data_IF_098166775777
#
_entry.id   IF_098166775777
#
_cell.length_a   1.000
_cell.length_b   1.000
_cell.length_c   1.000
_cell.angle_alpha   90.00
_cell.angle_beta   90.00
_cell.angle_gamma   90.00
#
_symmetry.space_group_name_H-M   'P 1'
#
loop_
_entity.id
_entity.type
_entity.pdbx_description
1 polymer ?
#
# COMPACT_ATOMS: atom_id res chain seq x y z
N UNK A 1 -15.20 -0.22 -9.83
CA UNK A 1 -15.15 -1.50 -9.55
C UNK A 1 -13.55 -2.02 -10.26
N UNK A 2 -12.58 -2.13 -9.50
CA UNK A 2 -11.39 -2.41 -10.36
C UNK A 2 -11.46 -3.53 -9.72
N UNK A 3 -11.50 -4.01 -10.77
CA UNK A 3 -10.57 -5.75 -11.35
C UNK A 3 -9.26 -5.85 -10.75
N UNK A 4 -9.43 -5.89 -8.80
CA UNK A 4 -7.96 -6.48 -8.92
C UNK A 4 -7.94 -7.63 -9.86
N UNK A 5 -6.78 -7.90 -10.63
CA UNK A 5 -6.04 -8.51 -11.35
C UNK A 5 -5.77 -10.08 -10.71
N UNK A 6 -7.02 -10.60 -10.34
CA UNK A 6 -7.06 -11.84 -9.33
C UNK A 6 -6.15 -13.15 -10.01
N UNK A 7 -5.71 -13.48 -10.95
CA UNK A 7 -5.08 -14.57 -11.76
C UNK A 7 -3.66 -13.75 -12.07
N UNK A 8 -3.22 -12.74 -11.91
CA UNK A 8 -1.65 -12.47 -12.54
C UNK A 8 -1.01 -13.16 -10.86
N UNK A 9 0.06 -13.61 -11.28
CA UNK A 9 1.25 -14.89 -10.53
C UNK A 9 1.86 -13.19 -9.92
N UNK A 10 1.57 -13.59 -8.44
CA UNK A 10 2.63 -12.68 -7.75
C UNK A 10 3.81 -13.68 -7.20
N UNK A 11 4.92 -13.51 -7.16
CA UNK A 11 6.28 -13.90 -6.74
C UNK A 11 6.21 -13.82 -5.16
N UNK A 12 6.75 -14.11 -4.81
CA UNK A 12 6.94 -13.81 -2.93
C UNK A 12 8.59 -14.69 -2.73
N UNK A 13 9.20 -13.61 -2.25
CA UNK A 13 10.65 -14.06 -1.56
C UNK A 13 11.23 -14.20 -0.37
N UNK A 14 11.49 -14.94 0.39
CA UNK A 14 11.54 -14.82 1.73
C UNK A 14 13.26 -15.45 2.16
N UNK A 15 13.60 -14.07 3.18
CA UNK A 15 14.88 -13.79 3.60
C UNK A 15 14.62 -14.12 5.12
N UNK A 16 16.24 -14.59 5.67
CA UNK A 16 16.37 -14.66 7.21
C UNK A 16 17.08 -13.22 7.02
N UNK A 17 16.37 -12.21 8.17
CA UNK A 17 16.87 -11.09 8.50
C UNK A 17 18.29 -11.33 9.70
N UNK A 18 19.13 -11.01 9.44
CA UNK A 18 20.66 -10.75 9.74
C UNK A 18 21.10 -9.36 10.60
N UNK A 19 21.38 -8.88 11.59
CA UNK A 19 21.69 -7.55 11.79
C UNK A 19 23.01 -7.29 11.49
N UNK A 20 23.93 -8.40 10.93
CA UNK A 20 24.99 -7.80 10.62
C UNK A 20 25.05 -7.47 8.71
N UNK A 21 23.91 -7.35 8.19
CA UNK A 21 23.45 -6.72 6.80
C UNK A 21 23.57 -8.28 6.07
N UNK A 22 24.03 -9.65 6.30
CA UNK A 22 24.22 -10.40 5.08
C UNK A 22 22.87 -11.15 5.49
N UNK A 23 21.91 -10.82 4.67
CA UNK A 23 20.89 -11.43 4.81
C UNK A 23 20.58 -12.74 3.56
N UNK A 24 20.20 -14.04 4.69
CA UNK A 24 20.28 -15.54 4.07
C UNK A 24 19.34 -15.68 3.30
N UNK A 25 19.36 -15.93 2.07
CA UNK A 25 17.93 -16.14 1.46
C UNK A 25 17.37 -17.72 1.62
N UNK A 26 16.13 -17.68 1.76
CA UNK A 26 15.48 -18.78 2.37
C UNK A 26 15.29 -19.64 1.31
N UNK A 27 14.37 -19.05 0.07
CA UNK A 27 13.54 -19.70 -0.58
C UNK A 27 12.49 -18.82 -1.30
N UNK A 28 11.24 -18.84 -2.50
CA UNK A 28 10.77 -18.20 -3.13
C UNK A 28 9.54 -19.35 -3.22
N UNK A 29 8.68 -18.77 -3.36
CA UNK A 29 7.31 -18.98 -4.27
C UNK A 29 6.47 -18.34 -4.93
N UNK A 30 5.64 -18.86 -5.52
CA UNK A 30 4.56 -18.14 -6.56
C UNK A 30 3.14 -18.51 -5.86
N UNK A 31 2.34 -17.31 -5.77
CA UNK A 31 1.08 -17.38 -5.22
C UNK A 31 0.03 -16.41 -6.30
N UNK A 32 -1.11 -16.41 -5.92
CA UNK A 32 -2.36 -15.69 -6.61
C UNK A 32 -2.92 -15.16 -5.72
N UNK A 33 -3.70 -13.59 -5.71
CA UNK A 33 -4.73 -13.13 -5.37
C UNK A 33 -5.76 -14.52 -5.13
N UNK A 34 -6.62 -14.35 -5.90
CA UNK A 34 -7.43 -16.15 -6.03
C UNK A 34 -7.04 -16.84 -5.14
N UNK A 35 -5.91 -17.55 -5.10
CA UNK A 35 -5.39 -18.66 -3.93
C UNK A 35 -5.95 -18.13 -2.52
N UNK A 36 -4.76 -16.32 -2.12
CA UNK A 36 -4.91 -15.84 -1.03
C UNK A 36 -6.58 -15.90 -0.08
N UNK A 37 -6.96 -15.78 -1.47
CA UNK A 37 -9.11 -15.02 -0.95
C UNK A 37 -8.87 -16.43 -0.30
N UNK A 38 -8.71 -17.60 -1.06
CA UNK A 38 -8.86 -19.02 0.03
C UNK A 38 -9.04 -18.80 1.73
N UNK A 39 -7.92 -18.01 1.95
CA UNK A 39 -7.77 -17.11 3.44
C UNK A 39 -8.43 -17.06 4.41
N UNK A 40 -9.42 -15.94 3.52
CA UNK A 40 -10.70 -15.14 3.54
C UNK A 40 -11.95 -16.12 4.21
N UNK A 41 -11.88 -16.99 3.24
CA UNK A 41 -13.53 -18.69 3.21
C UNK A 41 -12.75 -19.28 4.58
N UNK A 42 -11.82 -18.96 5.34
CA UNK A 42 -11.23 -20.07 6.66
C UNK A 42 -10.66 -21.39 5.79
N UNK A 43 -9.99 -21.62 4.61
CA UNK A 43 -9.23 -22.64 4.08
C UNK A 43 -7.88 -22.04 4.69
N UNK A 44 -7.36 -23.23 5.45
CA UNK A 44 -5.54 -23.26 5.27
C UNK A 44 -4.88 -22.87 3.95
N UNK A 45 -4.54 -22.06 3.77
CA UNK A 45 -4.03 -21.60 2.42
C UNK A 45 -2.44 -21.70 2.76
N UNK A 46 -1.36 -22.52 1.66
CA UNK A 46 -0.07 -23.21 2.14
C UNK A 46 0.67 -23.12 0.28
N UNK A 47 2.08 -22.74 0.71
CA UNK A 47 2.84 -23.01 -0.03
C UNK A 47 3.98 -23.56 -0.37
N UNK A 48 4.87 -24.15 -0.95
CA UNK A 48 5.97 -24.83 -0.46
C UNK A 48 7.23 -23.16 -0.98
N UNK A 49 7.78 -23.45 0.21
CA UNK A 49 9.16 -22.02 -0.26
C UNK A 49 10.75 -23.35 -0.60
N UNK A 50 10.69 -23.21 -1.73
CA UNK A 50 11.61 -23.03 -2.88
C UNK A 50 13.25 -22.81 -2.77
N UNK A 51 14.31 -22.61 -2.57
CA UNK A 51 15.27 -22.21 -2.85
C UNK A 51 16.37 -23.00 -4.18
N UNK A 52 16.05 -21.82 -5.38
CA UNK A 52 16.80 -22.65 -6.62
C UNK A 52 17.58 -22.90 -6.15
N UNK A 53 18.75 -22.63 -5.38
CA UNK A 53 19.93 -22.55 -4.82
C UNK A 53 20.44 -24.00 -4.68
N UNK A 54 19.77 -24.28 -3.92
CA UNK A 54 19.59 -25.88 -3.31
C UNK A 54 18.86 -27.27 -4.01
N UNK A 55 18.08 -26.33 -4.66
CA UNK A 55 17.43 -27.33 -5.69
C UNK A 55 18.15 -27.71 -6.99
N UNK A 56 18.97 -26.98 -7.21
CA UNK A 56 20.09 -26.89 -8.12
C UNK A 56 21.71 -27.67 -7.27
N UNK A 57 21.79 -27.48 -6.29
CA UNK A 57 22.94 -28.19 -5.74
C UNK A 57 22.85 -29.64 -4.75
N UNK A 58 21.57 -30.03 -4.25
CA UNK A 58 21.26 -30.91 -3.51
C UNK A 58 20.20 -31.93 -4.06
N UNK A 59 20.63 -33.31 -4.52
CA UNK A 59 19.98 -34.14 -5.32
C UNK A 59 18.89 -35.05 -4.29
N UNK A 60 18.48 -34.56 -2.92
CA UNK A 60 17.54 -34.90 -2.46
C UNK A 60 16.72 -34.05 -1.60
N UNK A 61 16.72 -32.53 -2.23
CA UNK A 61 16.01 -31.25 -1.77
C UNK A 61 14.79 -31.06 -1.81
N UNK A 62 13.57 -31.46 -1.18
CA UNK A 62 12.25 -31.02 -0.92
C UNK A 62 11.56 -29.72 -1.04
N UNK A 63 11.82 -29.02 -0.06
CA UNK A 63 11.79 -27.66 -0.11
C UNK A 63 12.51 -26.95 0.66
N UNK A 64 12.60 -25.58 1.19
CA UNK A 64 12.98 -24.82 2.56
C UNK A 64 12.14 -24.55 3.68
N UNK A 65 10.94 -25.39 3.63
CA UNK A 65 10.18 -25.30 4.48
C UNK A 65 8.58 -24.52 3.67
N UNK A 66 7.46 -24.24 4.48
CA UNK A 66 6.14 -24.67 4.34
C UNK A 66 5.67 -23.06 4.66
N UNK A 67 5.45 -21.77 4.30
CA UNK A 67 4.36 -20.84 4.16
C UNK A 67 3.12 -20.91 4.15
N UNK A 68 2.71 -20.47 5.21
CA UNK A 68 1.12 -20.48 5.78
C UNK A 68 0.59 -18.99 5.99
N UNK A 69 -0.34 -19.06 4.60
CA UNK A 69 -1.47 -17.74 5.22
C UNK A 69 -2.42 -17.86 6.29
N UNK A 70 -2.26 -17.15 7.16
CA UNK A 70 -3.34 -17.06 8.59
C UNK A 70 -4.28 -16.33 8.66
N UNK A 71 -4.46 -15.36 7.89
CA UNK A 71 -5.13 -14.07 7.10
C UNK A 71 -4.83 -13.41 6.21
N UNK A 72 -5.87 -12.81 5.38
CA UNK A 72 -6.07 -12.17 4.64
C UNK A 72 -6.95 -11.01 4.61
N UNK A 73 -6.92 -10.19 4.68
CA UNK A 73 -8.05 -8.96 4.65
C UNK A 73 -7.59 -8.16 3.60
N UNK A 74 -9.00 -7.43 3.04
CA UNK A 74 -9.00 -6.77 1.80
C UNK A 74 -9.41 -5.19 2.35
N UNK A 75 -8.46 -4.14 2.62
CA UNK A 75 -8.65 -3.10 2.40
C UNK A 75 -9.02 -1.96 1.06
N UNK A 76 -10.05 -1.70 1.21
CA UNK A 76 -10.27 -0.94 0.07
C UNK A 76 -9.08 0.64 0.30
N UNK A 77 -8.46 1.26 -0.28
CA UNK A 77 -7.81 2.34 -0.16
C UNK A 77 -8.48 3.33 -0.98
N UNK A 78 -9.55 4.30 -0.61
CA UNK A 78 -10.00 5.18 -1.68
C UNK A 78 -8.95 5.81 -2.39
N UNK A 79 -9.01 5.94 -3.72
CA UNK A 79 -8.03 7.48 -4.61
C UNK A 79 -8.55 8.25 -4.06
N UNK A 80 -8.20 9.37 -4.49
CA UNK A 80 -8.36 10.68 -4.98
C UNK A 80 -9.87 11.08 -5.89
N UNK A 81 -9.44 10.48 -6.53
CA UNK A 81 -10.17 10.36 -7.97
C UNK A 81 -11.55 9.79 -7.34
N UNK A 82 -11.79 8.61 -6.65
CA UNK A 82 -13.16 8.20 -5.99
C UNK A 82 -13.37 9.37 -4.47
N UNK A 83 -12.59 10.15 -4.31
CA UNK A 83 -13.32 11.24 -3.39
C UNK A 83 -14.18 12.54 -4.06
N UNK A 84 -13.20 12.27 -5.29
CA UNK A 84 -13.91 13.87 -6.01
C UNK A 84 -15.23 13.15 -6.48
N UNK A 85 -15.67 12.20 -7.50
CA UNK A 85 -16.44 10.86 -7.84
C UNK A 85 -18.04 10.49 -6.36
N UNK A 86 -17.55 10.72 -5.19
CA UNK A 86 -17.79 10.37 -3.98
C UNK A 86 -18.68 11.82 -3.57
N UNK A 87 -18.29 12.96 -4.28
CA UNK A 87 -19.14 14.13 -4.26
C UNK A 87 -18.54 15.13 -3.27
N UNK A 88 -17.16 14.69 -2.79
CA UNK A 88 -16.43 15.52 -1.98
C UNK A 88 -15.57 17.01 -3.19
N UNK A 89 -15.99 18.25 -2.62
CA UNK A 89 -15.47 19.44 -2.91
C UNK A 89 -14.07 20.02 -2.45
N UNK A 90 -13.45 20.40 -3.55
CA UNK A 90 -12.29 21.51 -2.94
C UNK A 90 -12.63 22.79 -3.13
N UNK A 91 -12.30 23.12 -2.50
CA UNK A 91 -12.39 24.49 -2.19
C UNK A 91 -11.12 25.50 -2.07
N UNK A 92 -10.60 26.15 -3.11
CA UNK A 92 -9.08 26.88 -3.34
C UNK A 92 -9.94 27.89 -3.30
N UNK A 93 -9.19 28.66 -2.93
CA UNK A 93 -9.27 30.58 -2.05
C UNK A 93 -7.87 31.35 -2.22
N UNK A 94 -7.31 31.95 -3.03
CA UNK A 94 -6.13 32.88 -2.51
C UNK A 94 -6.94 33.86 -2.12
N UNK A 95 -6.28 34.49 -1.10
CA UNK A 95 -6.11 35.59 -0.39
C UNK A 95 -5.01 36.45 -0.48
N UNK A 96 -5.08 38.03 -1.24
CA UNK A 96 -4.20 38.37 -1.15
C UNK A 96 -4.08 38.95 -0.25
N UNK A 97 -3.27 38.97 0.68
CA UNK A 97 -3.17 40.12 1.51
C UNK A 97 -2.58 41.55 0.99
N UNK A 98 -3.52 42.78 0.91
CA UNK A 98 -2.81 43.75 0.20
C UNK A 98 -2.39 44.83 1.02
N UNK A 99 -1.33 44.59 2.32
CA UNK A 99 -0.73 45.19 2.59
C UNK A 99 0.94 45.39 2.50
N UNK A 100 1.09 46.91 2.60
CA UNK A 100 2.88 47.02 2.28
C UNK A 100 3.30 46.42 2.75
N UNK A 101 3.24 46.03 3.75
CA UNK A 101 4.08 44.73 4.61
C UNK A 101 4.49 43.24 4.21
N UNK A 102 3.48 42.68 3.51
CA UNK A 102 3.87 41.81 3.00
C UNK A 102 4.49 41.81 1.50
N UNK A 103 4.91 43.14 0.35
CA UNK A 103 5.67 42.52 -0.47
C UNK A 103 6.92 42.63 -0.31
N UNK A 104 7.25 43.28 1.00
CA UNK A 104 9.03 42.79 1.69
C UNK A 104 8.90 40.71 2.47
N UNK A 105 8.48 40.70 2.75
CA UNK A 105 8.09 39.11 3.22
C UNK A 105 7.94 38.68 2.04
N UNK A 106 7.21 38.36 1.11
CA UNK A 106 6.62 37.46 0.10
C UNK A 106 5.62 36.58 0.61
N UNK A 107 4.87 36.94 1.14
CA UNK A 107 3.68 35.68 1.78
C UNK A 107 2.34 35.79 0.67
N UNK A 108 2.05 34.74 0.01
CA UNK A 108 1.19 34.87 -0.23
C UNK A 108 0.20 33.68 0.41
N UNK A 109 -0.79 33.58 1.28
CA UNK A 109 -1.73 32.42 2.06
C UNK A 109 -2.42 31.93 0.83
N UNK A 110 -2.05 30.72 1.28
CA UNK A 110 -3.02 29.51 0.36
C UNK A 110 -4.25 28.24 1.18
N UNK A 111 -5.41 28.98 1.10
CA UNK A 111 -6.33 28.02 2.32
C UNK A 111 -6.98 27.03 1.34
N UNK A 112 -6.79 25.59 1.65
CA UNK A 112 -7.46 24.60 0.83
C UNK A 112 -8.43 23.80 2.31
N UNK A 113 -9.80 23.86 1.56
CA UNK A 113 -10.91 23.58 2.42
C UNK A 113 -11.43 22.20 1.72
N UNK A 114 -11.87 21.17 2.24
CA UNK A 114 -12.10 19.78 1.28
C UNK A 114 -13.46 19.49 2.60
N UNK A 115 -14.36 19.21 1.76
CA UNK A 115 -15.97 19.09 2.15
C UNK A 115 -16.39 17.87 1.58
N UNK A 116 -17.28 16.87 2.45
CA UNK A 116 -17.47 15.87 2.42
C UNK A 116 -18.63 15.75 2.50
N UNK A 117 -19.44 14.92 1.62
CA UNK A 117 -20.84 14.67 1.63
C UNK A 117 -21.25 14.01 2.72
N UNK A 118 -21.40 13.78 4.35
CA UNK A 118 -21.97 13.15 5.43
C UNK A 118 -21.66 13.40 6.29
N UNK A 119 -20.42 14.45 6.72
CA UNK A 119 -19.41 14.41 7.98
C UNK A 119 -18.70 15.94 8.18
N UNK A 120 -19.32 17.20 8.51
CA UNK A 120 -18.54 18.17 8.32
C UNK A 120 -17.25 18.05 9.26
N UNK A 121 -16.24 17.24 8.54
CA UNK A 121 -14.69 17.82 9.17
C UNK A 121 -14.18 18.65 8.30
N UNK A 122 -14.06 20.04 9.11
CA UNK A 122 -13.03 21.12 7.86
C UNK A 122 -11.51 20.38 8.80
N UNK A 123 -11.09 20.04 7.76
CA UNK A 123 -9.11 20.21 8.03
C UNK A 123 -8.68 21.36 7.24
N UNK A 124 -8.40 22.64 8.25
CA UNK A 124 -7.51 23.59 7.56
C UNK A 124 -6.17 23.27 7.64
N UNK A 125 -5.47 23.14 6.78
CA UNK A 125 -4.18 23.66 6.79
C UNK A 125 -3.56 24.59 6.09
N UNK A 126 -3.27 25.41 7.16
CA UNK A 126 -2.77 26.72 6.77
C UNK A 126 -0.74 26.55 6.22
N UNK A 127 -0.49 26.49 5.11
CA UNK A 127 0.66 26.14 4.59
C UNK A 127 1.22 27.95 4.62
N UNK A 128 2.11 27.70 5.57
CA UNK A 128 3.16 29.06 5.66
C UNK A 128 4.51 28.53 4.89
N UNK A 129 4.44 29.60 3.15
CA UNK A 129 5.98 29.72 3.03
C UNK A 129 6.73 30.79 3.20
#
# INVERSE_FOLDING_TARGET
MDTFVCGHPCPCIVWDWDSNGKHDFIGEFTSTFKEMRGAMEGKQVQWECINPKYKAKKKNYKNSGIVILNQCKIHKMHSFLDYIMGGCQIQFTIHKMHSFLDYIMGGCQIQFTVYTKGSREVINDNYWK
#
